data_IF_400634801522
#
_entry.id   IF_400634801522
#
_cell.length_a   1.000
_cell.length_b   1.000
_cell.length_c   1.000
_cell.angle_alpha   90.00
_cell.angle_beta   90.00
_cell.angle_gamma   90.00
#
_symmetry.space_group_name_H-M   'P 1'
#
loop_
_entity.id
_entity.type
_entity.pdbx_description
1 polymer ?
#
# COMPACT_ATOMS: atom_id res chain seq x y z
N UNK A 1 -12.33 -4.73 -9.96
CA UNK A 1 -11.35 -4.26 -9.36
C UNK A 1 -10.07 -3.95 -9.74
N UNK A 2 -9.27 -2.76 -9.35
CA UNK A 2 -8.26 -2.77 -10.07
C UNK A 2 -7.32 -2.73 -9.04
N UNK A 3 -6.37 -3.41 -8.73
CA UNK A 3 -5.31 -3.11 -8.06
C UNK A 3 -3.71 -2.36 -8.44
N UNK A 4 -3.48 -1.33 -7.25
CA UNK A 4 -2.11 -1.24 -7.57
C UNK A 4 -0.91 -1.50 -6.36
N UNK A 5 -0.05 -1.71 -6.46
CA UNK A 5 0.89 -2.13 -6.00
C UNK A 5 1.56 -0.38 -5.51
N UNK A 6 1.88 0.23 -4.69
CA UNK A 6 2.68 1.59 -3.72
C UNK A 6 3.97 1.18 -2.71
N UNK A 7 4.75 1.58 -2.60
CA UNK A 7 6.08 2.14 -2.15
C UNK A 7 5.60 2.67 -1.05
N UNK A 8 6.01 2.27 0.20
CA UNK A 8 5.67 3.18 1.42
C UNK A 8 6.81 2.92 2.20
N UNK A 9 7.20 4.46 2.78
CA UNK A 9 8.06 3.59 3.85
C UNK A 9 7.62 4.30 4.93
N UNK A 10 8.40 3.46 6.11
CA UNK A 10 7.49 3.45 7.75
C UNK A 10 8.72 3.93 8.41
N UNK A 11 8.30 4.70 9.21
CA UNK A 11 9.38 5.66 10.26
C UNK A 11 8.26 5.67 11.89
N UNK A 12 9.63 5.39 12.76
CA UNK A 12 8.86 5.34 13.81
C UNK A 12 9.43 6.83 14.51
N UNK A 13 8.31 7.47 15.05
CA UNK A 13 8.57 8.81 15.42
C UNK A 13 8.74 8.97 17.02
N UNK A 14 9.47 9.61 17.48
CA UNK A 14 9.85 9.89 19.09
C UNK A 14 8.50 9.73 20.27
N UNK A 15 7.15 10.17 19.42
CA UNK A 15 6.40 9.86 20.80
C UNK A 15 5.57 8.83 20.44
N UNK A 16 6.35 7.69 19.95
CA UNK A 16 6.07 6.15 19.65
C UNK A 16 5.08 6.02 19.01
N UNK A 17 4.85 7.12 17.85
CA UNK A 17 3.69 6.53 16.83
C UNK A 17 4.80 6.63 15.31
N UNK A 18 3.68 5.72 14.68
CA UNK A 18 4.26 5.92 12.92
C UNK A 18 4.14 6.47 11.76
N UNK A 19 4.73 6.98 10.95
CA UNK A 19 4.51 7.96 10.17
C UNK A 19 4.80 7.14 8.81
N UNK A 20 3.75 6.54 7.93
CA UNK A 20 4.00 6.09 6.18
C UNK A 20 3.93 7.35 5.61
N UNK A 21 5.07 7.43 4.14
CA UNK A 21 5.32 8.06 3.46
C UNK A 21 5.73 7.65 2.16
N UNK A 22 5.47 7.84 1.05
CA UNK A 22 5.63 7.56 -0.10
C UNK A 22 6.89 8.50 -0.65
N UNK A 23 8.05 8.49 -1.42
CA UNK A 23 8.91 8.97 -2.38
C UNK A 23 8.42 8.93 -3.66
N UNK A 24 7.42 7.79 -4.00
CA UNK A 24 6.57 7.80 -5.69
C UNK A 24 5.18 8.44 -5.89
N UNK A 25 4.43 8.50 -4.68
CA UNK A 25 3.27 8.64 -4.88
C UNK A 25 2.90 9.57 -3.81
N UNK A 26 2.93 11.80 -4.40
CA UNK A 26 3.29 12.79 -3.95
C UNK A 26 1.72 12.83 -3.25
N UNK A 27 1.69 13.31 -1.63
CA UNK A 27 0.50 13.55 -1.06
C UNK A 27 0.53 12.46 -0.41
N UNK A 28 1.00 11.21 -0.42
CA UNK A 28 0.76 9.93 0.40
C UNK A 28 1.36 10.54 1.83
N UNK A 29 0.35 10.65 2.90
CA UNK A 29 0.92 10.69 3.92
C UNK A 29 0.17 10.61 5.06
N UNK A 30 0.41 9.27 5.88
CA UNK A 30 -0.70 8.77 7.36
C UNK A 30 0.48 8.67 8.30
N UNK A 31 -0.52 8.52 9.18
CA UNK A 31 -0.09 8.43 10.62
C UNK A 31 -0.73 7.56 11.58
N UNK A 32 0.03 6.34 12.47
CA UNK A 32 -1.04 5.87 13.08
C UNK A 32 0.03 5.15 14.38
N UNK A 33 -0.66 4.48 15.58
CA UNK A 33 -0.25 4.18 16.90
C UNK A 33 1.17 2.94 16.73
N UNK A 34 0.10 2.00 15.40
CA UNK A 34 1.28 0.80 15.16
C UNK A 34 1.14 0.81 13.96
N UNK A 35 2.28 -0.08 13.53
CA UNK A 35 2.75 -0.24 12.14
C UNK A 35 1.86 -0.81 10.96
N UNK A 36 0.78 -1.38 11.70
CA UNK A 36 -0.61 -2.29 11.00
C UNK A 36 -1.75 -1.34 10.77
N UNK A 37 -2.03 -0.33 11.68
CA UNK A 37 -2.85 0.74 12.13
C UNK A 37 -2.47 1.92 10.99
N UNK A 38 -1.20 2.51 10.60
CA UNK A 38 -0.31 3.16 9.42
C UNK A 38 -0.50 2.64 8.78
N UNK A 39 -0.31 1.36 8.13
CA UNK A 39 -0.94 0.65 6.76
C UNK A 39 -1.92 0.52 6.73
N UNK A 40 -3.18 0.48 6.98
CA UNK A 40 -4.22 0.78 6.85
C UNK A 40 -4.51 2.39 5.89
N UNK A 41 -4.52 2.75 7.04
CA UNK A 41 -4.93 4.61 6.82
C UNK A 41 -3.98 4.78 5.35
N UNK A 42 -2.60 4.58 5.13
CA UNK A 42 -1.87 4.25 4.06
C UNK A 42 -2.34 4.40 3.18
N UNK A 43 -3.09 2.99 2.98
CA UNK A 43 -3.54 1.93 1.83
C UNK A 43 -5.21 2.92 1.54
N UNK A 44 -5.74 3.27 2.66
CA UNK A 44 -6.81 4.49 2.27
C UNK A 44 -6.25 5.66 1.71
N UNK A 45 -5.45 6.14 1.99
CA UNK A 45 -5.02 7.35 1.28
C UNK A 45 -3.97 7.12 -0.04
N UNK A 46 -4.03 5.87 -0.50
CA UNK A 46 -3.19 5.72 -1.75
C UNK A 46 -4.33 5.31 -2.66
N UNK A 47 -5.08 4.73 -2.18
CA UNK A 47 -6.45 4.62 -3.14
C UNK A 47 -6.82 5.91 -3.68
N UNK A 48 -7.45 7.13 -2.31
CA UNK A 48 -7.84 8.11 -2.36
C UNK A 48 -7.03 9.02 -4.13
N UNK A 49 -5.94 9.02 -3.76
CA UNK A 49 -4.66 9.40 -4.59
C UNK A 49 -4.65 9.55 -6.10
N UNK A 50 -4.88 7.61 -5.81
CA UNK A 50 -4.66 6.88 -7.60
C UNK A 50 -6.29 7.42 -8.23
N UNK A 51 -7.63 7.55 -7.73
CA UNK A 51 -8.71 7.53 -7.78
C UNK A 51 -8.44 8.98 -9.05
N UNK A 52 -8.23 9.91 -7.73
CA UNK A 52 -7.92 11.26 -8.48
C UNK A 52 -7.16 11.45 -9.38
N UNK A 53 -5.43 10.66 -9.76
CA UNK A 53 -5.02 10.94 -10.64
C UNK A 53 -5.93 10.12 -11.98
N UNK A 54 -6.77 8.94 -11.80
CA UNK A 54 -7.76 8.33 -12.93
C UNK A 54 -8.49 9.42 -13.40
N UNK A 55 -9.35 9.93 -12.30
CA UNK A 55 -10.44 10.80 -12.86
C UNK A 55 -9.27 12.48 -13.31
N UNK A 56 -8.73 12.38 -13.13
CA UNK A 56 -8.08 14.19 -13.81
C UNK A 56 -7.57 13.63 -14.90
N UNK A 57 -7.12 12.63 -15.99
CA UNK A 57 -6.48 12.29 -16.07
C UNK A 57 -5.06 12.22 -16.55
N UNK A 58 -4.63 12.69 -15.39
CA UNK A 58 -2.82 12.60 -15.20
C UNK A 58 -2.39 11.16 -15.24
N UNK A 59 -1.05 11.29 -15.64
CA UNK A 59 -0.61 9.75 -15.49
C UNK A 59 -0.29 9.33 -13.97
N UNK A 60 -0.52 8.24 -13.58
CA UNK A 60 0.47 7.52 -12.90
C UNK A 60 1.74 7.38 -12.79
N UNK A 61 2.28 7.85 -11.26
CA UNK A 61 3.91 7.65 -11.33
C UNK A 61 4.31 6.29 -11.98
N UNK A 62 5.13 6.36 -12.59
CA UNK A 62 5.94 5.03 -12.81
C UNK A 62 5.92 3.61 -12.21
N UNK A 63 6.40 3.83 -10.68
CA UNK A 63 6.22 2.99 -9.65
C UNK A 63 5.44 2.63 -9.45
N UNK A 64 4.02 2.93 -9.60
CA UNK A 64 2.86 2.60 -9.15
C UNK A 64 2.62 1.65 -10.70
N UNK A 65 2.55 0.34 -9.81
CA UNK A 65 2.35 -0.82 -10.84
C UNK A 65 1.45 -1.56 -10.85
N UNK A 66 0.44 -1.64 -11.56
CA UNK A 66 -0.81 -2.64 -12.05
C UNK A 66 0.18 -4.24 -12.09
N UNK A 67 -0.58 -4.66 -10.73
CA UNK A 67 0.27 -6.04 -10.70
C UNK A 67 -0.40 -6.49 -11.70
N UNK A 68 0.57 -6.68 -13.14
CA UNK A 68 1.00 -7.28 -14.21
C UNK A 68 0.50 -9.31 -14.36
N UNK A 69 0.76 -9.70 -13.49
CA UNK A 69 0.06 -11.39 -13.03
C UNK A 69 0.76 -11.73 -12.07
N UNK A 70 -0.31 -11.85 -10.71
CA UNK A 70 0.34 -12.25 -9.38
C UNK A 70 -0.35 -14.07 -9.83
N UNK A 71 0.94 -14.57 -10.57
CA UNK A 71 1.06 -16.18 -10.78
C UNK A 71 1.76 -16.83 -9.45
N UNK A 72 1.01 -17.22 -8.45
CA UNK A 72 1.35 -18.11 -7.23
C UNK A 72 0.95 -19.54 -7.21
N UNK A 73 2.47 -19.90 -7.41
CA UNK A 73 2.16 -21.63 -6.90
C UNK A 73 2.26 -21.97 -5.73
N UNK A 74 0.83 -22.12 -4.30
CA UNK A 74 0.56 -21.97 -3.45
C UNK A 74 0.70 -23.54 -3.12
N UNK A 75 1.70 -23.93 -2.00
CA UNK A 75 1.31 -25.32 -1.22
C UNK A 75 0.63 -24.95 -0.06
N UNK A 76 -0.14 -25.49 0.70
CA UNK A 76 -0.84 -25.19 1.77
C UNK A 76 -0.96 -26.62 2.57
N UNK A 77 -0.57 -26.23 4.06
CA UNK A 77 0.00 -27.34 4.78
C UNK A 77 -1.58 -28.19 5.05
N UNK A 78 -1.48 -29.01 5.03
CA UNK A 78 -2.56 -30.49 5.08
C UNK A 78 -2.26 -31.18 6.35
N UNK A 79 -2.94 -31.36 7.53
CA UNK A 79 -2.90 -32.18 8.76
C UNK A 79 -3.88 -33.35 8.17
N UNK A 80 -3.22 -34.18 8.25
CA UNK A 80 -3.77 -35.79 8.30
C UNK A 80 -4.29 -36.23 9.59
N UNK A 81 -5.00 -37.31 9.99
CA UNK A 81 -4.75 -38.02 10.70
C UNK A 81 -5.14 -39.41 10.71
N UNK A 82 -4.18 -40.40 10.69
CA UNK A 82 -3.95 -41.61 10.34
C UNK A 82 -3.91 -42.51 11.49
#
# INVERSE_FOLDING_TARGET
>A
MTEYLVSIKIEKLEEGAYLATSDNLQGLVAQGRTIAETMEIAQDVARKLIESFIELGDPLPEDIVRPARVVRNIKIPVAVSV
#
